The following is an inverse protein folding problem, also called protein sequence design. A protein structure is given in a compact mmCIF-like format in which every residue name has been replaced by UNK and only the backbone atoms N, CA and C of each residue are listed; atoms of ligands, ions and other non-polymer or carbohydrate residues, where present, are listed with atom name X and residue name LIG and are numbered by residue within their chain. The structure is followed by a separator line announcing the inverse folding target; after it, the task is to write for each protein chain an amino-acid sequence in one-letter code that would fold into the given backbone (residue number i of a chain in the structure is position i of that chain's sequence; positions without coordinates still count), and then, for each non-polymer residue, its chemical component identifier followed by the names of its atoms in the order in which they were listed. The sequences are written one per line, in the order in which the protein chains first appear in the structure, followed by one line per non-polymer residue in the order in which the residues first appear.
data_IF_497054825126
#
_entry.id   IF_497054825126
#
_cell.length_a   1.000
_cell.length_b   1.000
_cell.length_c   1.000
_cell.angle_alpha   90.00
_cell.angle_beta   90.00
_cell.angle_gamma   90.00
#
_symmetry.space_group_name_H-M   'P 1'
#
loop_
_entity.id
_entity.type
_entity.pdbx_description
1 polymer ?
#
# COMPACT_ATOMS: atom_id res chain seq x y z
N UNK A 1 -12.63 -35.43 -16.81
CA UNK A 1 -12.67 -34.72 -17.35
C UNK A 1 -13.77 -33.42 -16.84
N UNK A 2 -14.53 -33.60 -16.33
CA UNK A 2 -15.65 -32.63 -15.89
C UNK A 2 -15.12 -31.93 -14.29
N UNK A 3 -14.28 -32.79 -13.37
CA UNK A 3 -14.35 -32.40 -12.08
C UNK A 3 -13.18 -31.08 -12.39
N UNK A 4 -11.89 -30.91 -13.10
CA UNK A 4 -10.83 -30.02 -13.06
C UNK A 4 -11.74 -28.38 -13.40
N UNK A 5 -12.94 -28.47 -14.16
CA UNK A 5 -13.92 -27.29 -14.51
C UNK A 5 -13.96 -26.72 -13.04
N UNK A 6 -14.52 -27.59 -12.17
CA UNK A 6 -15.37 -27.37 -11.07
C UNK A 6 -14.54 -26.21 -9.90
N UNK A 7 -13.07 -26.70 -9.68
CA UNK A 7 -11.95 -25.87 -8.92
C UNK A 7 -12.27 -24.64 -8.92
N UNK A 8 -12.36 -23.74 -9.53
CA UNK A 8 -12.13 -22.33 -10.10
C UNK A 8 -13.11 -21.57 -9.62
N UNK A 9 -13.99 -21.36 -9.14
CA UNK A 9 -15.52 -21.18 -8.96
C UNK A 9 -15.95 -20.73 -7.63
N UNK A 10 -15.14 -21.82 -6.32
CA UNK A 10 -15.98 -22.08 -5.04
C UNK A 10 -15.74 -21.02 -3.94
N UNK A 11 -14.81 -19.94 -4.39
CA UNK A 11 -14.68 -19.35 -2.77
C UNK A 11 -13.91 -17.78 -3.61
N UNK A 12 -15.00 -16.94 -4.28
CA UNK A 12 -15.02 -15.64 -4.75
C UNK A 12 -16.12 -15.36 -3.77
N UNK A 13 -15.09 -14.50 -2.70
CA UNK A 13 -16.04 -13.67 -1.53
C UNK A 13 -16.17 -12.65 -2.20
N UNK A 14 -16.66 -11.79 -3.08
CA UNK A 14 -17.43 -10.18 -3.35
C UNK A 14 -17.61 -9.57 -2.52
N UNK A 15 -16.82 -8.43 -2.31
CA UNK A 15 -16.83 -7.61 -1.05
C UNK A 15 -17.44 -6.20 -1.59
N UNK A 16 -18.34 -5.67 -1.57
CA UNK A 16 -18.51 -4.24 -2.31
C UNK A 16 -18.39 -3.25 -1.10
N UNK A 17 -16.76 -2.74 -1.85
CA UNK A 17 -16.48 -1.25 -0.77
C UNK A 17 -16.95 -0.13 -0.65
N UNK A 18 -17.42 0.41 -2.26
CA UNK A 18 -18.27 1.19 -2.78
C UNK A 18 -19.38 1.34 -4.07
N UNK A 19 -20.29 2.16 -3.95
CA UNK A 19 -20.98 2.45 -5.16
C UNK A 19 -19.83 2.69 -6.54
N UNK A 20 -20.11 1.40 -7.23
CA UNK A 20 -18.60 1.40 -8.06
C UNK A 20 -17.19 0.96 -8.48
N UNK A 21 -17.20 0.11 -6.80
CA UNK A 21 -15.78 -0.30 -6.39
C UNK A 21 -16.18 -1.59 -5.61
N UNK A 22 -15.84 -2.84 -6.26
CA UNK A 22 -16.15 -4.29 -5.67
C UNK A 22 -14.60 -4.89 -5.80
N UNK A 23 -14.36 -5.54 -4.58
CA UNK A 23 -13.40 -6.27 -4.23
C UNK A 23 -13.77 -8.10 -4.47
N UNK A 24 -12.68 -8.70 -5.21
CA UNK A 24 -13.46 -10.14 -5.26
C UNK A 24 -11.98 -10.98 -4.87
N UNK A 25 -12.01 -11.29 -3.23
CA UNK A 25 -10.72 -12.11 -3.01
C UNK A 25 -10.36 -13.31 -3.45
N UNK A 26 -9.62 -13.71 -4.49
CA UNK A 26 -8.50 -14.65 -4.96
C UNK A 26 -7.89 -15.52 -3.95
N UNK A 27 -7.46 -14.99 -3.30
CA UNK A 27 -6.51 -15.16 -1.95
C UNK A 27 -6.61 -14.79 -0.37
N UNK A 28 -6.85 -15.24 0.17
CA UNK A 28 -6.79 -14.00 1.80
C UNK A 28 -5.38 -14.23 2.09
N UNK A 29 -5.06 -12.82 2.50
CA UNK A 29 -4.21 -12.40 3.65
C UNK A 29 -4.27 -12.89 4.74
N UNK A 30 -3.22 -12.21 5.58
CA UNK A 30 -3.11 -12.50 6.98
C UNK A 30 -2.50 -10.94 7.35
N UNK A 31 -2.70 -10.61 8.89
CA UNK A 31 -2.27 -9.56 9.67
C UNK A 31 -3.51 -8.71 9.30
N UNK A 32 -2.66 -7.17 9.98
CA UNK A 32 -3.62 -5.68 10.38
C UNK A 32 -3.58 -5.37 8.58
N UNK A 33 -4.82 -4.33 8.56
CA UNK A 33 -5.17 -3.92 7.71
C UNK A 33 -4.18 -2.38 7.51
N UNK A 34 -3.88 -2.38 6.10
CA UNK A 34 -2.95 -1.33 6.69
C UNK A 34 -3.70 -0.13 6.57
N UNK A 35 -3.24 0.98 7.00
CA UNK A 35 -3.40 2.72 7.40
C UNK A 35 -2.48 3.75 6.92
N UNK A 36 -3.62 4.52 6.58
CA UNK A 36 -3.57 5.72 6.00
C UNK A 36 -2.11 6.67 6.49
N UNK A 37 -1.12 6.86 5.18
CA UNK A 37 0.21 6.95 5.45
C UNK A 37 1.44 5.97 5.63
N UNK A 38 0.65 4.78 5.58
CA UNK A 38 1.80 3.79 5.31
C UNK A 38 2.42 3.41 3.77
N UNK A 39 3.81 2.83 3.61
CA UNK A 39 3.94 2.50 2.21
C UNK A 39 3.58 0.94 1.97
N UNK A 40 2.73 0.93 1.03
CA UNK A 40 2.37 -0.45 0.65
C UNK A 40 3.30 -0.88 -0.51
N UNK A 41 3.65 -2.44 -0.53
CA UNK A 41 4.11 -2.77 -1.86
C UNK A 41 3.09 -3.75 -2.82
N UNK A 42 3.05 -3.61 -3.96
CA UNK A 42 1.92 -4.35 -4.63
C UNK A 42 2.30 -5.43 -5.56
N UNK A 43 1.95 -5.91 -6.22
CA UNK A 43 2.03 -6.84 -7.56
C UNK A 43 0.50 -6.33 -8.17
N UNK A 44 0.47 -5.85 -8.90
CA UNK A 44 -1.01 -6.16 -10.12
C UNK A 44 -1.07 -6.34 -11.62
N UNK A 45 -1.77 -6.59 -11.91
CA UNK A 45 -2.01 -6.89 -13.50
C UNK A 45 -3.36 -5.98 -14.08
N UNK A 46 -3.13 -4.91 -14.64
CA UNK A 46 -4.83 -3.96 -14.45
C UNK A 46 -4.76 -4.53 -15.93
N UNK A 47 -5.80 -4.94 -16.18
CA UNK A 47 -7.02 -5.34 -17.68
C UNK A 47 -8.21 -4.18 -17.91
N UNK A 48 -8.34 -3.74 -19.29
CA UNK A 48 -9.45 -3.51 -19.65
C UNK A 48 -10.76 -4.29 -19.19
N UNK A 49 -12.30 -3.97 -19.42
CA UNK A 49 -12.67 -4.95 -19.32
C UNK A 49 -13.05 -5.87 -20.41
N UNK A 50 -12.97 -5.58 -21.29
CA UNK A 50 -12.72 -6.95 -22.69
C UNK A 50 -11.47 -8.14 -22.16
N UNK A 51 -11.07 -7.98 -21.54
CA UNK A 51 -9.53 -8.68 -20.47
C UNK A 51 -7.85 -8.53 -21.46
N UNK A 52 -7.98 -7.22 -22.18
CA UNK A 52 -6.56 -6.45 -22.88
C UNK A 52 -5.81 -6.20 -21.25
N UNK A 53 -5.09 -6.41 -21.21
CA UNK A 53 -3.90 -6.27 -20.67
C UNK A 53 -3.28 -4.73 -20.90
N UNK A 54 -3.27 -3.59 -19.87
CA UNK A 54 -2.48 -2.45 -20.12
C UNK A 54 -1.64 -2.11 -19.65
N UNK A 55 -1.25 -2.70 -18.05
CA UNK A 55 -0.41 -2.51 -17.67
C UNK A 55 -0.05 -3.41 -15.97
N UNK A 56 1.44 -3.85 -16.46
CA UNK A 56 1.01 -5.36 -15.06
C UNK A 56 3.35 -5.43 -14.54
N UNK A 57 2.57 -5.34 -13.02
CA UNK A 57 4.04 -4.66 -12.65
C UNK A 57 4.73 -6.33 -12.49
N UNK A 58 3.65 -7.58 -12.88
CA UNK A 58 4.79 -8.82 -12.98
C UNK A 58 5.05 -9.34 -14.28
N UNK A 59 4.73 -8.43 -15.23
CA UNK A 59 5.51 -8.20 -16.83
C UNK A 59 6.96 -7.48 -16.59
N UNK A 60 6.44 -6.30 -15.81
CA UNK A 60 8.18 -5.98 -15.32
C UNK A 60 9.26 -6.74 -14.57
N UNK A 61 8.93 -7.34 -13.73
CA UNK A 61 9.24 -8.00 -12.53
C UNK A 61 9.71 -7.22 -11.17
N UNK A 62 9.10 -5.91 -11.27
CA UNK A 62 8.98 -5.00 -9.85
C UNK A 62 7.64 -4.99 -9.20
N UNK A 63 7.56 -5.14 -7.82
CA UNK A 63 6.57 -4.23 -7.43
C UNK A 63 6.40 -2.99 -7.61
N UNK A 64 5.08 -2.75 -7.46
CA UNK A 64 5.04 -0.91 -7.43
C UNK A 64 4.34 -0.56 -5.99
N UNK A 65 4.76 0.88 -5.46
CA UNK A 65 5.37 0.69 -3.94
C UNK A 65 4.21 2.50 -4.10
N UNK A 66 3.71 2.46 -2.82
CA UNK A 66 2.72 4.05 -2.82
C UNK A 66 2.52 4.12 -1.77
N UNK A 67 2.19 5.27 -1.56
CA UNK A 67 1.88 5.80 0.44
C UNK A 67 0.28 5.29 0.33
N UNK A 68 -0.37 4.98 0.88
CA UNK A 68 -1.49 4.82 0.91
C UNK A 68 -2.76 5.61 1.33
N UNK A 69 -3.68 6.01 0.63
CA UNK A 69 -4.63 7.26 1.08
C UNK A 69 -4.19 8.59 1.18
N UNK A 70 -3.55 8.73 0.52
CA UNK A 70 -2.92 10.30 0.10
C UNK A 70 -3.07 10.51 -0.90
N UNK A 71 -4.03 9.82 -2.23
CA UNK A 71 -4.17 10.07 -3.55
C UNK A 71 -2.85 10.18 -4.45
N UNK A 72 -2.31 9.36 -3.99
CA UNK A 72 -0.61 8.87 -5.14
C UNK A 72 -1.56 8.41 -6.16
N UNK A 73 -2.53 7.91 -5.90
CA UNK A 73 -2.97 6.28 -7.01
C UNK A 73 -4.10 6.86 -7.06
N UNK A 74 -4.87 6.28 -7.86
CA UNK A 74 -6.13 6.30 -8.30
C UNK A 74 -7.17 5.55 -6.70
N UNK A 75 -8.49 6.39 -7.37
CA UNK A 75 -9.02 6.09 -5.53
C UNK A 75 -9.73 4.87 -5.39
N UNK A 76 -9.91 4.20 -6.54
CA UNK A 76 -10.14 2.49 -6.11
C UNK A 76 -9.15 1.95 -5.69
N UNK A 77 -7.67 1.98 -6.04
CA UNK A 77 -7.07 1.41 -5.16
C UNK A 77 -6.64 2.05 -3.78
N UNK A 78 -6.75 3.24 -3.49
CA UNK A 78 -6.51 3.99 -2.18
C UNK A 78 -7.46 3.21 -1.16
N UNK A 79 -8.66 3.37 -1.78
CA UNK A 79 -9.79 2.51 -0.86
C UNK A 79 -9.63 1.07 -0.88
N UNK A 80 -9.14 0.35 -2.48
CA UNK A 80 -9.48 -1.02 -2.62
C UNK A 80 -8.35 -1.50 -1.74
N UNK A 81 -6.86 -1.06 -1.41
CA UNK A 81 -6.13 -1.79 -0.98
C UNK A 81 -6.10 -1.33 0.56
N UNK A 82 -6.63 -0.67 1.31
CA UNK A 82 -6.97 -0.25 2.56
C UNK A 82 -7.37 -1.87 2.73
N UNK A 83 -8.27 -2.27 2.40
CA UNK A 83 -9.10 -3.54 2.81
C UNK A 83 -8.65 -4.54 2.33
N UNK A 84 -7.29 -4.57 2.03
CA UNK A 84 -6.46 -5.49 1.66
C UNK A 84 -5.99 -6.50 3.11
N UNK A 85 -5.53 -7.58 3.36
CA UNK A 85 -4.73 -7.78 4.43
C UNK A 85 -3.25 -8.26 3.67
N UNK A 86 -2.03 -8.03 4.53
CA UNK A 86 -0.73 -8.45 3.78
C UNK A 86 -0.66 -9.99 3.48
N UNK A 87 -0.40 -10.34 1.58
CA UNK A 87 -0.51 -11.75 1.46
C UNK A 87 -1.53 -11.93 0.59
N UNK A 88 -2.60 -10.64 0.89
CA UNK A 88 -3.99 -10.84 -0.12
C UNK A 88 -3.90 -10.82 -1.25
N UNK A 89 -4.25 -11.72 -2.30
CA UNK A 89 -4.69 -11.31 -3.63
C UNK A 89 -6.31 -11.25 -3.84
N UNK A 90 -6.17 -10.20 -4.85
CA UNK A 90 -8.42 -9.41 -4.87
C UNK A 90 -7.86 -9.27 -6.18
N UNK A 91 -8.71 -8.79 -6.89
CA UNK A 91 -9.61 -8.65 -8.33
C UNK A 91 -10.10 -7.25 -7.67
N UNK A 92 -9.76 -6.10 -7.60
CA UNK A 92 -10.66 -4.82 -8.20
C UNK A 92 -11.09 -4.76 -9.18
N UNK A 93 -12.84 -4.74 -8.77
CA UNK A 93 -13.09 -3.73 -9.83
C UNK A 93 -13.56 -2.09 -9.61
N UNK A 94 -13.02 -1.18 -10.86
CA UNK A 94 -13.09 -0.03 -10.23
C UNK A 94 -14.08 0.35 -11.36
N UNK A 95 -15.16 1.10 -11.05
CA UNK A 95 -15.69 2.14 -11.91
C UNK A 95 -14.61 3.50 -12.54
N UNK A 96 -15.18 3.98 -14.19
CA UNK A 96 -14.27 5.40 -14.43
C UNK A 96 -14.28 5.70 -13.30
N UNK A 97 -15.24 6.29 -12.34
CA UNK A 97 -15.36 7.48 -11.26
C UNK A 97 -13.89 6.68 -10.13
N UNK A 98 -13.71 5.83 -9.90
CA UNK A 98 -12.56 5.31 -9.04
C UNK A 98 -11.40 4.47 -9.90
N UNK A 99 -11.14 5.39 -11.03
CA UNK A 99 -9.91 4.78 -11.93
C UNK A 99 -9.87 6.40 -12.56
N UNK A 100 -9.79 6.94 -14.12
CA UNK A 100 -9.78 7.38 -14.95
C UNK A 100 -10.38 8.53 -15.17
N UNK A 101 -12.12 8.40 -14.59
CA UNK A 101 -12.78 8.94 -15.09
C UNK A 101 -13.11 9.02 -16.84
N UNK A 102 -13.91 10.28 -16.71
CA UNK A 102 -14.25 10.80 -18.34
C UNK A 102 -13.29 10.78 -19.46
N UNK A 103 -11.58 11.00 -18.82
CA UNK A 103 -10.72 11.24 -19.55
C UNK A 103 -9.86 10.37 -20.17
N UNK A 104 -10.14 9.50 -19.64
CA UNK A 104 -8.81 7.99 -19.80
C UNK A 104 -7.86 8.35 -19.27
N UNK A 105 -6.65 7.52 -20.17
CA UNK A 105 -5.33 7.71 -19.55
C UNK A 105 -4.53 7.15 -20.85
N UNK A 106 -3.08 8.14 -20.96
CA UNK A 106 -2.26 7.47 -22.02
C UNK A 106 -2.50 6.80 -23.29
N UNK A 107 -3.66 6.89 -24.07
CA UNK A 107 -4.29 6.52 -25.41
C UNK A 107 -4.39 5.09 -25.25
N UNK A 108 -4.24 4.72 -23.87
CA UNK A 108 -4.69 3.08 -24.02
C UNK A 108 -5.75 2.90 -23.04
N UNK A 109 -6.48 3.89 -21.73
CA UNK A 109 -7.65 3.77 -21.58
C UNK A 109 -8.31 4.17 -22.06
N UNK A 110 -9.68 3.77 -22.14
CA UNK A 110 -10.87 4.99 -22.92
C UNK A 110 -11.64 5.77 -21.92
N UNK A 111 -11.94 6.59 -22.52
CA UNK A 111 -13.40 7.13 -21.22
C UNK A 111 -14.22 6.69 -20.97
N UNK A 112 -14.29 6.89 -19.85
CA UNK A 112 -15.51 5.81 -18.91
C UNK A 112 -15.35 4.79 -18.84
N UNK A 113 -13.72 4.32 -18.46
CA UNK A 113 -13.56 2.68 -19.00
C UNK A 113 -13.77 2.66 -17.71
N UNK A 114 -14.44 0.65 -17.21
CA UNK A 114 -14.19 -0.24 -16.19
C UNK A 114 -12.91 -0.77 -16.03
N UNK A 115 -12.15 -0.85 -15.42
CA UNK A 115 -10.88 -1.37 -15.25
C UNK A 115 -11.41 -2.42 -14.08
N UNK A 116 -10.09 -3.71 -14.43
CA UNK A 116 -10.12 -4.70 -13.62
C UNK A 116 -8.54 -5.11 -13.15
N UNK A 117 -8.72 -4.69 -11.53
CA UNK A 117 -6.91 -4.86 -11.36
C UNK A 117 -6.66 -5.99 -10.26
N UNK A 118 -6.19 -7.02 -10.74
CA UNK A 118 -5.68 -8.10 -9.79
C UNK A 118 -4.49 -8.09 -9.28
N UNK A 119 -4.81 -7.71 -7.79
CA UNK A 119 -3.75 -6.74 -7.00
C UNK A 119 -3.33 -8.04 -5.93
N UNK A 120 -2.13 -7.65 -5.77
CA UNK A 120 -1.93 -8.78 -4.46
C UNK A 120 -0.75 -7.94 -3.52
N UNK A 121 -1.51 -7.87 -2.38
CA UNK A 121 -0.51 -7.31 -1.33
C UNK A 121 0.44 -7.67 -0.68
N UNK A 122 1.79 -7.49 -1.10
CA UNK A 122 2.83 -8.17 -0.67
C UNK A 122 3.53 -7.79 0.82
N UNK A 123 3.08 -6.33 1.20
CA UNK A 123 3.62 -5.58 2.71
C UNK A 123 3.37 -4.29 3.01
N UNK A 124 2.98 -3.98 3.85
CA UNK A 124 2.51 -3.06 4.62
C UNK A 124 3.47 -2.54 5.40
N UNK A 125 4.14 -1.04 5.53
CA UNK A 125 5.54 -0.73 6.32
C UNK A 125 4.84 0.36 6.56
N UNK A 126 4.78 0.96 7.75
CA UNK A 126 4.69 2.85 8.33
C UNK A 126 6.12 2.85 8.37
N UNK A 127 6.28 4.03 7.43
CA UNK A 127 7.08 4.61 7.36
C UNK A 127 8.41 4.58 9.06
N UNK A 128 9.09 4.16 9.63
CA UNK A 128 9.58 3.96 10.57
C UNK A 128 10.21 5.73 10.92
N UNK A 129 9.59 6.57 11.69
CA UNK A 129 10.30 7.27 12.28
C UNK A 129 11.18 6.58 12.98
N UNK A 130 12.16 6.93 12.45
CA UNK A 130 13.74 6.04 13.42
C UNK A 130 13.85 6.61 14.40
N UNK A 131 13.57 5.06 15.35
CA UNK A 131 13.29 5.24 16.67
C UNK A 131 14.85 6.17 17.06
N UNK A 132 14.82 7.11 17.66
CA UNK A 132 16.04 8.26 17.84
C UNK A 132 15.62 7.80 19.57
N UNK A 133 16.11 6.70 19.38
CA UNK A 133 16.96 5.77 20.65
C UNK A 133 18.54 6.60 20.62
N UNK A 134 18.21 7.45 20.65
CA UNK A 134 20.04 8.31 21.16
C UNK A 134 19.46 8.59 22.70
N UNK A 135 20.19 6.91 22.75
CA UNK A 135 20.72 6.58 24.09
C UNK A 135 21.20 7.87 25.30
N UNK A 136 20.52 8.05 26.17
CA UNK A 136 21.06 9.04 27.11
C UNK A 136 22.29 8.84 27.49
N UNK A 137 23.50 10.12 27.51
CA UNK A 137 24.73 10.38 28.20
C UNK A 137 24.03 11.39 29.10
N UNK A 138 24.05 10.24 29.94
CA UNK A 138 24.14 11.14 31.56
C UNK A 138 25.25 11.76 31.49
N UNK A 139 25.55 13.16 31.59
CA UNK A 139 26.67 14.13 32.38
C UNK A 139 25.79 15.48 32.60
N UNK A 140 25.69 15.47 33.76
CA UNK A 140 25.81 16.54 35.31
C UNK A 140 25.14 18.00 34.43
N UNK A 141 23.49 17.76 34.60
CA UNK A 141 23.37 18.83 35.62
C UNK A 141 23.79 19.28 36.91
N UNK A 142 24.89 19.95 37.24
CA UNK A 142 25.53 19.46 38.80
C UNK A 142 25.57 21.17 38.77
N UNK A 143 24.52 22.15 39.24
CA UNK A 143 24.89 23.71 39.45
C UNK A 143 25.57 23.36 41.14
N UNK A 144 27.09 24.07 41.17
CA UNK A 144 27.32 24.53 42.13
C UNK A 144 27.56 23.86 43.93
N UNK A 145 29.18 23.28 44.01
CA UNK A 145 29.61 23.94 44.75
C UNK A 145 31.22 23.64 44.63
N UNK A 146 31.05 25.13 45.75
CA UNK A 146 32.19 25.98 45.77
C UNK A 146 33.67 24.92 46.90
N UNK A 147 34.43 24.84 46.16
CA UNK A 147 35.66 24.62 47.07
C UNK A 147 36.74 25.23 46.26
N UNK A 148 37.42 26.60 47.04
CA UNK A 148 39.02 26.89 47.65
C UNK A 148 39.83 27.15 46.75
N UNK A 149 40.40 28.17 46.05
CA UNK A 149 41.90 28.69 46.19
C UNK A 149 42.98 27.08 46.27
N UNK A 150 43.77 27.72 45.22
CA UNK A 150 45.16 27.25 45.38
C UNK A 150 45.96 28.69 44.32
N UNK A 151 45.70 29.87 44.44
CA UNK A 151 46.95 30.22 43.64
C UNK A 151 48.43 29.74 44.05
N UNK A 152 48.70 29.60 42.69
CA UNK A 152 50.13 29.51 42.70
C UNK A 152 50.91 29.19 41.05
N UNK A 153 52.14 29.78 41.29
CA UNK A 153 53.22 30.17 39.99
C UNK A 153 52.59 29.65 38.63
N UNK A 154 53.04 30.15 37.65
CA UNK A 154 53.62 31.78 36.95
C UNK A 154 54.27 31.60 36.05
N UNK A 155 55.27 32.61 35.63
CA UNK A 155 55.64 32.98 34.15
C UNK A 155 54.34 33.55 33.20
#
# INVERSE_FOLDING_TARGET
QIEERNMADEQREEVRIRDGLTKLIRKKGDGELPTAGQTVRVHYVGTLEDGTEFDSSRARGTPFQFTLGIGQVILGWDLGVATMKPGERALLRCSSDYAYGDRGAGGVIPPKAQLNFDVELLDATTPSAARAFLIGLFQCAGIGVLILFLTYFGR
#
